data_IF_182473545038
#
_entry.id   IF_182473545038
#
_cell.length_a   1.000
_cell.length_b   1.000
_cell.length_c   1.000
_cell.angle_alpha   90.00
_cell.angle_beta   90.00
_cell.angle_gamma   90.00
#
_symmetry.space_group_name_H-M   'P 1'
#
loop_
_entity.id
_entity.type
_entity.pdbx_description
1 polymer ?
#
# COMPACT_ATOMS: atom_id res chain seq x y z
N UNK A 1 -1.73 -8.88 13.24
CA UNK A 1 -0.41 -8.69 13.97
C UNK A 1 0.28 -7.21 13.90
N UNK A 2 0.38 -7.16 12.50
CA UNK A 2 0.95 -6.09 12.71
C UNK A 2 0.32 -4.96 13.40
N UNK A 3 -1.18 -4.89 13.84
CA UNK A 3 -1.76 -3.51 14.53
C UNK A 3 -1.51 -4.26 15.91
N UNK A 4 -1.08 -5.08 16.55
CA UNK A 4 -0.96 -5.64 17.68
C UNK A 4 0.28 -4.65 18.48
N UNK A 5 0.50 -4.04 19.77
CA UNK A 5 1.40 -3.87 20.08
C UNK A 5 2.23 -4.98 20.25
N UNK A 6 3.34 -4.99 19.00
CA UNK A 6 5.10 -5.25 18.97
C UNK A 6 5.51 -4.46 18.89
N UNK A 7 6.65 -4.84 19.40
CA UNK A 7 8.13 -4.18 18.74
C UNK A 7 8.57 -3.85 16.60
N UNK A 8 9.00 -2.99 16.86
CA UNK A 8 9.25 -2.56 14.93
C UNK A 8 9.82 -3.60 14.71
N UNK A 9 10.47 -4.38 15.59
CA UNK A 9 11.82 -5.83 14.95
C UNK A 9 10.57 -7.11 14.57
N UNK A 10 9.71 -7.28 16.01
CA UNK A 10 8.83 -7.97 15.66
C UNK A 10 8.31 -8.09 14.51
N UNK A 11 7.98 -7.22 14.40
CA UNK A 11 6.39 -6.53 12.98
C UNK A 11 7.40 -6.66 11.79
N UNK A 12 9.06 -6.44 11.11
CA UNK A 12 9.97 -6.57 10.30
C UNK A 12 10.26 -7.76 10.06
N UNK A 13 10.30 -8.69 11.33
CA UNK A 13 10.74 -10.14 11.36
C UNK A 13 9.00 -10.85 10.63
N UNK A 14 8.12 -10.45 10.97
CA UNK A 14 6.70 -11.08 10.32
C UNK A 14 6.82 -10.54 8.72
N UNK A 15 6.82 -9.47 8.38
CA UNK A 15 6.76 -8.90 7.10
C UNK A 15 7.62 -9.60 6.06
N UNK A 16 8.72 -9.92 6.60
CA UNK A 16 9.80 -10.74 6.05
C UNK A 16 9.16 -12.34 5.69
N UNK A 17 8.59 -12.49 6.44
CA UNK A 17 8.06 -14.50 6.75
C UNK A 17 7.25 -14.29 5.82
N UNK A 18 6.40 -13.46 5.70
CA UNK A 18 5.16 -13.07 4.67
C UNK A 18 5.69 -12.95 3.02
N UNK A 19 6.91 -12.10 3.16
CA UNK A 19 7.20 -11.70 1.64
C UNK A 19 7.95 -13.08 1.42
N UNK A 20 8.83 -13.80 2.37
CA UNK A 20 9.01 -15.18 1.73
C UNK A 20 8.40 -16.63 1.70
N UNK A 21 6.98 -16.17 2.33
CA UNK A 21 5.63 -17.14 2.06
C UNK A 21 4.91 -17.63 0.62
N UNK A 22 4.40 -18.22 0.87
CA UNK A 22 3.27 -18.59 -0.60
C UNK A 22 1.89 -17.24 -0.62
N UNK A 23 2.14 -16.55 0.17
CA UNK A 23 1.33 -15.45 0.13
C UNK A 23 1.89 -14.11 -0.56
N UNK A 24 2.86 -14.33 -1.33
CA UNK A 24 3.67 -13.43 -2.21
C UNK A 24 3.63 -14.14 -3.60
N UNK A 25 2.97 -13.10 -4.18
CA UNK A 25 3.13 -13.70 -5.55
C UNK A 25 4.60 -12.66 -6.41
N UNK A 26 5.29 -13.43 -6.94
CA UNK A 26 6.70 -12.90 -7.34
C UNK A 26 7.26 -12.16 -8.77
N UNK A 27 6.14 -12.89 -9.49
CA UNK A 27 5.56 -12.63 -11.04
C UNK A 27 4.94 -11.25 -10.61
N UNK A 28 3.97 -10.61 -10.16
CA UNK A 28 2.83 -9.15 -9.46
C UNK A 28 4.04 -8.43 -8.84
N UNK A 29 4.65 -9.07 -7.89
CA UNK A 29 5.16 -8.36 -6.72
C UNK A 29 4.06 -7.88 -5.72
N UNK A 30 3.23 -8.67 -5.43
CA UNK A 30 1.93 -8.44 -4.84
C UNK A 30 1.37 -9.70 -3.66
N UNK A 31 0.55 -9.58 -2.60
CA UNK A 31 0.40 -10.59 -2.11
C UNK A 31 -1.01 -10.85 -2.20
N UNK A 32 -1.07 -12.31 -2.22
CA UNK A 32 -1.99 -13.30 -2.34
C UNK A 32 -3.22 -13.53 -1.28
N UNK A 33 -4.11 -13.30 -1.43
CA UNK A 33 -5.42 -13.37 0.19
C UNK A 33 -5.21 -14.51 0.64
N UNK A 34 -4.74 -15.59 0.28
CA UNK A 34 -4.73 -16.69 0.95
C UNK A 34 -3.53 -17.57 -0.33
N UNK A 35 -2.81 -18.69 0.80
CA UNK A 35 -1.64 -19.87 0.34
C UNK A 35 -2.51 -20.97 -0.70
N UNK A 36 -2.07 -22.22 -1.28
CA UNK A 36 -3.06 -22.85 -2.25
C UNK A 36 -4.08 -23.69 -1.52
N UNK A 37 -5.13 -23.76 -1.65
CA UNK A 37 -6.35 -24.38 -1.13
C UNK A 37 -6.26 -25.92 -2.20
N UNK A 38 -5.36 -26.08 -2.45
CA UNK A 38 -5.61 -27.26 -3.04
C UNK A 38 -5.52 -28.62 -2.27
N UNK A 39 -4.79 -28.72 -1.43
CA UNK A 39 -4.85 -29.59 -0.02
C UNK A 39 -5.87 -29.16 1.27
N UNK A 40 -6.45 -28.42 0.94
CA UNK A 40 -7.56 -27.56 2.19
C UNK A 40 -8.88 -28.59 2.24
N UNK A 41 -9.49 -28.82 3.53
CA UNK A 41 -10.80 -29.63 4.27
C UNK A 41 -11.83 -28.73 2.67
N UNK A 42 -12.76 -29.55 1.82
CA UNK A 42 -13.94 -29.03 1.62
C UNK A 42 -15.09 -28.28 2.27
N UNK A 43 -14.75 -28.65 3.35
CA UNK A 43 -15.33 -27.61 4.50
C UNK A 43 -15.56 -25.73 4.15
N UNK A 44 -14.01 -25.70 3.76
CA UNK A 44 -14.02 -24.17 3.27
C UNK A 44 -14.76 -23.59 2.21
N UNK A 45 -15.93 -24.48 1.41
CA UNK A 45 -16.60 -24.12 0.71
C UNK A 45 -16.13 -23.78 -0.53
N UNK A 46 -16.99 -22.98 -1.23
CA UNK A 46 -16.27 -22.01 -2.31
C UNK A 46 -15.14 -21.73 -2.41
N UNK A 47 -14.48 -21.20 -1.80
CA UNK A 47 -13.21 -21.06 -2.12
C UNK A 47 -12.07 -21.51 -2.84
N UNK A 48 -12.28 -23.37 -2.09
CA UNK A 48 -11.73 -24.41 -2.80
C UNK A 48 -12.15 -24.55 -4.19
N UNK A 49 -13.34 -24.11 -4.37
CA UNK A 49 -14.00 -24.25 -5.60
C UNK A 49 -13.41 -23.88 -6.63
N UNK A 50 -12.92 -22.36 -6.31
CA UNK A 50 -12.64 -21.56 -7.81
C UNK A 50 -11.24 -21.88 -7.86
N UNK A 51 -10.74 -21.74 -9.64
CA UNK A 51 -9.79 -21.68 -9.88
C UNK A 51 -8.75 -20.80 -9.30
N UNK A 52 -7.57 -21.77 -9.36
CA UNK A 52 -6.20 -20.95 -8.74
C UNK A 52 -5.93 -19.56 -9.45
N UNK A 53 -5.35 -18.18 -8.46
CA UNK A 53 -5.00 -17.19 -8.89
C UNK A 53 -6.61 -16.31 -9.55
N UNK A 54 -7.87 -16.77 -9.46
CA UNK A 54 -9.20 -15.92 -9.38
C UNK A 54 -9.85 -16.21 -8.27
N UNK A 55 -10.78 -15.23 -7.90
CA UNK A 55 -11.38 -14.84 -6.84
C UNK A 55 -10.97 -15.18 -5.37
N UNK A 56 -11.46 -15.78 -4.41
CA UNK A 56 -10.95 -16.04 -3.28
C UNK A 56 -10.18 -17.16 -3.46
N UNK A 57 -9.41 -17.97 -4.30
CA UNK A 57 -8.58 -18.93 -4.32
C UNK A 57 -6.82 -18.09 -5.09
N UNK A 58 -6.21 -18.09 -4.28
CA UNK A 58 -4.79 -17.33 -4.31
C UNK A 58 -4.66 -16.30 -5.31
N UNK A 59 -6.00 -14.96 -5.65
CA UNK A 59 -5.93 -14.16 -5.94
C UNK A 59 -5.58 -13.02 -5.07
N UNK A 60 -5.20 -11.71 -5.67
CA UNK A 60 -4.65 -10.89 -5.21
C UNK A 60 -6.31 -9.66 -5.20
N UNK A 61 -6.89 -9.28 -3.72
CA UNK A 61 -7.63 -8.52 -3.32
C UNK A 61 -6.96 -7.79 -2.88
N UNK A 62 -7.12 -6.59 -3.88
CA UNK A 62 -6.66 -5.11 -3.58
C UNK A 62 -6.82 -4.33 -1.59
N UNK A 63 -8.40 -4.82 -1.31
CA UNK A 63 -8.60 -4.16 -0.17
C UNK A 63 -7.76 -5.10 0.82
N UNK A 64 -7.65 -6.23 0.78
CA UNK A 64 -6.57 -7.08 1.87
C UNK A 64 -5.02 -6.50 1.44
N UNK A 65 -4.94 -6.14 0.59
CA UNK A 65 -3.20 -5.69 0.18
C UNK A 65 -3.32 -4.52 0.86
N UNK A 66 -4.02 -3.52 0.63
CA UNK A 66 -4.06 -2.02 0.88
C UNK A 66 -3.99 -2.30 2.27
N UNK A 67 -4.45 -3.14 2.75
CA UNK A 67 -4.78 -2.96 4.59
C UNK A 67 -3.42 -3.81 5.16
N UNK A 68 -2.78 -4.25 4.61
CA UNK A 68 -1.07 -4.89 5.03
C UNK A 68 -0.70 -4.00 4.48
N UNK A 69 -0.61 -3.21 3.39
CA UNK A 69 0.52 -2.01 3.04
C UNK A 69 0.07 -0.63 3.97
N UNK A 70 -1.19 -0.49 4.98
CA UNK A 70 -1.78 0.39 5.20
C UNK A 70 -0.89 0.10 6.94
N UNK A 71 -0.36 -1.05 7.22
CA UNK A 71 -0.49 -1.62 8.15
C UNK A 71 1.02 -1.51 8.54
N UNK A 72 1.61 -1.77 7.20
CA UNK A 72 3.61 -1.57 6.84
C UNK A 72 3.99 -0.20 7.47
N UNK A 73 3.24 0.76 6.81
CA UNK A 73 3.88 2.77 7.13
C UNK A 73 3.03 2.64 8.36
N UNK A 74 2.03 2.12 9.53
CA UNK A 74 1.89 2.37 10.12
C UNK A 74 2.39 1.80 11.51
N UNK A 75 3.06 0.60 10.90
CA UNK A 75 4.66 0.00 11.88
C UNK A 75 5.95 0.82 11.38
N UNK A 76 5.94 1.84 10.65
CA UNK A 76 7.16 2.07 10.42
C UNK A 76 8.62 1.58 9.69
N UNK A 77 7.83 0.50 9.13
CA UNK A 77 8.24 -0.14 8.06
C UNK A 77 8.13 0.46 6.54
N UNK A 78 9.18 1.89 6.71
CA UNK A 78 8.63 2.43 5.37
C UNK A 78 9.30 2.09 4.57
N UNK A 79 10.65 1.18 4.08
CA UNK A 79 11.78 0.83 3.03
C UNK A 79 10.58 -0.70 2.54
N UNK A 80 10.17 -1.48 3.47
CA UNK A 80 8.52 -2.16 2.86
C UNK A 80 7.47 -2.04 2.36
N UNK A 81 6.99 -0.95 2.89
CA UNK A 81 6.22 -0.09 2.38
C UNK A 81 6.53 0.96 0.77
N UNK A 82 6.83 1.07 1.03
CA UNK A 82 7.85 1.99 -0.36
C UNK A 82 7.62 0.93 -1.55
N UNK A 83 8.54 -0.13 -1.47
CA UNK A 83 9.08 -0.64 -2.62
C UNK A 83 7.10 -1.86 -2.88
N UNK A 84 6.85 -2.64 -1.74
CA UNK A 84 5.37 -2.75 -1.99
C UNK A 84 4.33 -1.95 -2.98
N UNK A 85 4.20 -0.28 -2.03
CA UNK A 85 2.77 0.29 -2.93
C UNK A 85 3.61 0.66 -4.14
N UNK A 86 4.61 0.57 -4.52
CA UNK A 86 4.92 0.84 -6.03
C UNK A 86 4.69 -0.16 -6.81
N UNK A 87 4.38 -1.26 -6.82
CA UNK A 87 4.09 -2.34 -7.28
C UNK A 87 2.92 -3.23 -6.89
N UNK A 88 1.97 -1.97 -6.26
CA UNK A 88 0.54 -2.74 -5.58
C UNK A 88 -0.48 -1.98 -6.02
N UNK A 89 -0.16 -0.01 -6.20
CA UNK A 89 -1.04 0.83 -6.13
C UNK A 89 -1.39 0.81 -7.61
N UNK A 90 -2.61 0.59 -7.81
CA UNK A 90 -3.03 1.02 -9.59
C UNK A 90 -2.80 1.81 -10.08
N UNK A 91 -2.17 3.07 -9.38
CA UNK A 91 -1.69 4.59 -10.60
C UNK A 91 -0.33 3.71 -10.91
N UNK A 92 0.22 3.13 -10.61
CA UNK A 92 1.56 2.79 -10.93
C UNK A 92 1.41 1.60 -11.97
N UNK A 93 0.59 0.96 -12.10
CA UNK A 93 0.32 -0.64 -12.76
C UNK A 93 0.39 0.16 -14.64
N UNK A 94 0.88 -0.82 -15.50
CA UNK A 94 0.70 -0.60 -16.75
C UNK A 94 -1.06 -1.28 -16.77
N UNK A 95 -1.72 0.05 -17.74
CA UNK A 95 -3.09 -0.50 -17.87
C UNK A 95 -3.11 -1.26 -18.98
N UNK A 96 -2.35 -1.89 -19.64
CA UNK A 96 -2.36 -2.58 -20.76
C UNK A 96 -2.47 -4.04 -20.21
N UNK A 97 -1.73 -4.79 -18.90
CA UNK A 97 -1.47 -5.77 -17.80
C UNK A 97 -2.80 -5.25 -17.11
N UNK A 98 -2.89 -4.86 -16.44
CA UNK A 98 -4.05 -4.45 -15.40
C UNK A 98 -5.48 -4.47 -16.00
N UNK A 99 -5.42 -4.31 -17.88
CA UNK A 99 -6.65 -4.34 -18.83
C UNK A 99 -7.88 -3.46 -18.36
N UNK A 100 -7.57 -2.45 -17.57
CA UNK A 100 -8.65 -1.37 -16.65
C UNK A 100 -7.63 -0.04 -16.49
N UNK A 101 -8.48 0.73 -16.62
CA UNK A 101 -8.07 1.99 -16.10
C UNK A 101 -7.53 2.32 -15.30
N UNK A 102 -6.23 3.35 -15.17
CA UNK A 102 -5.33 3.15 -13.28
C UNK A 102 -6.34 4.46 -12.27
N UNK A 103 -7.28 4.71 -13.03
CA UNK A 103 -7.86 5.30 -12.25
C UNK A 103 -9.35 4.34 -11.23
N UNK A 104 -9.37 3.08 -11.73
CA UNK A 104 -10.34 2.23 -11.35
C UNK A 104 -9.69 1.00 -10.02
N UNK A 105 -9.99 1.02 -9.03
CA UNK A 105 -9.99 -0.04 -8.07
C UNK A 105 -10.36 -1.31 -8.34
N UNK A 106 -9.85 -2.54 -8.60
CA UNK A 106 -10.50 -3.70 -9.36
C UNK A 106 -10.82 -4.28 -7.71
N UNK A 107 -12.17 -4.96 -7.62
CA UNK A 107 -12.08 -5.93 -6.25
C UNK A 107 -11.16 -6.95 -5.88
N UNK A 108 -10.18 -7.39 -7.25
CA UNK A 108 -9.58 -8.24 -7.50
C UNK A 108 -8.44 -8.83 -8.31
N UNK A 109 -7.19 -8.49 -8.71
CA UNK A 109 -6.70 -8.93 -9.37
C UNK A 109 -6.05 -10.76 -9.94
N UNK A 110 -6.15 -10.98 -11.03
CA UNK A 110 -5.88 -12.22 -11.43
C UNK A 110 -4.24 -12.69 -10.69
N UNK A 111 -4.07 -13.69 -10.28
CA UNK A 111 -2.21 -13.80 -9.68
C UNK A 111 -1.63 -14.84 -10.71
N UNK A 112 -0.47 -14.64 -10.59
CA UNK A 112 0.61 -15.41 -11.25
C UNK A 112 -0.21 -17.24 -11.65
N UNK A 113 -1.03 -17.62 -10.50
CA UNK A 113 -1.36 -18.60 -10.09
C UNK A 113 -2.38 -19.09 -11.15
N UNK A 114 -3.17 -18.17 -11.65
CA UNK A 114 -4.31 -18.33 -12.51
C UNK A 114 -3.84 -19.19 -13.96
N UNK A 115 -4.22 -20.37 -14.18
CA UNK A 115 -3.74 -21.40 -15.75
C UNK A 115 -4.13 -20.31 -16.91
N UNK A 116 -5.03 -19.65 -17.06
CA UNK A 116 -4.59 -18.78 -18.38
C UNK A 116 -4.28 -17.50 -17.89
N UNK A 117 -2.88 -17.32 -18.66
CA UNK A 117 -1.93 -16.78 -18.74
C UNK A 117 -2.26 -15.30 -18.94
N UNK A 118 -3.21 -15.22 -19.87
CA UNK A 118 -3.99 -14.28 -20.42
C UNK A 118 -4.53 -13.26 -19.48
N UNK A 119 -5.05 -13.55 -18.39
CA UNK A 119 -5.63 -13.62 -17.24
C UNK A 119 -4.30 -12.64 -16.07
N UNK A 120 -3.35 -13.15 -16.18
CA UNK A 120 -2.48 -12.85 -14.69
C UNK A 120 -2.75 -11.62 -14.90
N UNK A 121 -2.98 -11.07 -13.70
CA UNK A 121 -2.33 -9.02 -13.72
C UNK A 121 -3.05 -8.37 -14.18
N UNK A 122 -4.55 -8.75 -14.71
CA UNK A 122 -5.58 -8.47 -14.74
C UNK A 122 -6.55 -8.01 -13.68
N UNK A 123 -7.16 -6.77 -13.34
CA UNK A 123 -8.40 -6.50 -12.55
C UNK A 123 -9.73 -6.38 -12.95
N UNK A 124 -10.07 -7.06 -12.25
CA UNK A 124 -11.71 -7.53 -11.65
C UNK A 124 -12.42 -6.73 -10.96
N UNK A 125 -13.97 -6.88 -11.69
CA UNK A 125 -15.08 -6.18 -10.86
C UNK A 125 -14.41 -4.72 -9.79
N UNK A 126 -14.67 -3.86 -11.37
CA UNK A 126 -14.16 -2.59 -10.25
C UNK A 126 -15.69 -1.57 -9.87
N UNK A 127 -15.14 -1.27 -8.64
CA UNK A 127 -16.34 -0.47 -8.25
C UNK A 127 -15.89 -0.01 -6.56
N UNK A 128 -16.46 1.00 -6.28
CA UNK A 128 -16.22 1.84 -5.43
C UNK A 128 -16.24 0.24 -3.87
N UNK A 129 -14.61 0.63 -3.65
CA UNK A 129 -14.69 -0.67 -2.29
C UNK A 129 -14.16 0.14 -1.35
N UNK A 130 -13.82 -1.26 -0.48
CA UNK A 130 -12.83 -0.87 0.67
C UNK A 130 -10.96 -0.44 -0.07
N UNK A 131 -10.83 -0.97 -0.76
CA UNK A 131 -9.64 -1.08 -1.06
C UNK A 131 -9.23 1.17 -1.83
N UNK A 132 -10.56 1.62 -2.15
CA UNK A 132 -10.50 3.26 -2.44
C UNK A 132 -10.35 4.02 -0.98
N UNK A 133 -10.61 3.46 -0.22
CA UNK A 133 -10.94 3.90 1.53
C UNK A 133 -9.38 3.71 1.80
N UNK A 134 -8.69 2.60 1.57
CA UNK A 134 -7.38 2.01 2.16
C UNK A 134 -6.41 3.02 1.54
N UNK A 135 -6.45 3.34 0.35
CA UNK A 135 -5.68 3.87 -0.90
C UNK A 135 -6.03 5.48 -0.16
N UNK A 136 -6.68 6.03 0.07
CA UNK A 136 -6.85 7.02 0.85
C UNK A 136 -6.13 7.78 1.99
N UNK A 137 -5.94 6.45 2.60
CA UNK A 137 -6.00 6.52 4.15
C UNK A 137 -4.09 6.08 4.07
N UNK A 138 -3.93 5.21 3.68
CA UNK A 138 -2.05 5.72 2.72
C UNK A 138 -1.71 6.60 2.36
N UNK A 139 -2.56 7.23 1.39
CA UNK A 139 -1.91 8.51 0.68
C UNK A 139 -1.94 9.60 1.55
N UNK A 140 -3.23 9.87 2.79
CA UNK A 140 -3.07 10.69 3.94
C UNK A 140 -2.17 10.70 4.37
N UNK A 141 -1.25 9.46 5.18
CA UNK A 141 -1.23 9.10 6.19
C UNK A 141 0.91 9.27 5.26
N UNK A 142 1.00 9.20 4.07
CA UNK A 142 2.33 9.15 3.30
C UNK A 142 3.00 10.89 3.30
N UNK A 143 1.43 11.54 3.11
CA UNK A 143 2.06 13.06 2.57
C UNK A 143 1.88 13.98 4.02
N UNK A 144 0.84 13.63 5.43
CA UNK A 144 1.01 13.99 6.40
C UNK A 144 1.11 13.60 7.88
N UNK A 145 1.40 12.31 7.73
CA UNK A 145 1.75 11.37 8.86
C UNK A 145 0.23 10.94 9.31
N UNK A 146 0.26 9.94 10.57
CA UNK A 146 -0.53 8.82 10.83
C UNK A 146 -1.37 9.62 11.89
N UNK A 147 -0.58 10.79 12.42
CA UNK A 147 -1.32 12.31 13.54
C UNK A 147 -0.28 12.83 13.68
N UNK A 148 -1.09 14.09 12.32
CA UNK A 148 -0.74 15.47 12.25
C UNK A 148 -1.12 16.32 13.32
N UNK A 149 -1.91 16.20 14.19
CA UNK A 149 -2.17 17.07 15.51
C UNK A 149 -1.81 16.50 16.46
N UNK A 150 -0.84 16.62 17.62
CA UNK A 150 -0.91 16.64 18.60
C UNK A 150 -1.18 17.22 20.16
N UNK A 151 -1.56 16.87 20.92
CA UNK A 151 -2.08 17.60 21.95
C UNK A 151 -1.17 17.04 22.78
N UNK A 152 -0.40 17.78 23.84
CA UNK A 152 0.31 17.37 25.04
C UNK A 152 -0.22 17.81 26.24
N UNK A 153 -1.63 18.31 26.18
CA UNK A 153 -2.00 19.17 27.80
C UNK A 153 -2.14 20.07 27.73
N UNK A 154 -1.22 21.17 27.28
CA UNK A 154 -1.33 22.27 27.00
C UNK A 154 -1.86 23.27 25.50
N UNK A 155 -0.96 22.55 24.81
CA UNK A 155 -0.82 23.04 23.34
C UNK A 155 -1.32 21.71 22.09
N UNK A 156 -1.91 22.75 21.23
CA UNK A 156 -2.50 21.65 20.30
C UNK A 156 -1.10 21.86 18.92
N UNK A 157 -0.49 21.19 18.68
CA UNK A 157 0.58 21.25 17.96
C UNK A 157 0.43 20.37 16.18
N UNK A 158 0.96 21.00 15.27
CA UNK A 158 0.95 20.63 14.13
C UNK A 158 2.24 19.84 13.70
N UNK A 159 2.35 18.81 12.91
CA UNK A 159 3.31 17.80 13.50
C UNK A 159 3.29 17.07 12.06
N UNK A 160 3.82 17.41 10.62
CA UNK A 160 3.97 16.66 10.02
C UNK A 160 5.11 15.78 9.95
N UNK A 161 5.36 14.41 8.99
CA UNK A 161 5.57 13.41 9.14
C UNK A 161 5.69 12.55 7.75
N UNK A 162 5.79 13.19 6.82
CA UNK A 162 5.93 12.93 5.15
C UNK A 162 6.72 11.06 5.17
N UNK A 163 6.06 10.94 4.49
CA UNK A 163 6.71 9.72 3.87
C UNK A 163 6.87 9.46 2.15
N UNK A 164 8.31 10.27 1.54
CA UNK A 164 7.28 10.28 -0.05
C UNK A 164 8.44 9.83 -0.38
N UNK A 165 8.40 9.03 -1.31
CA UNK A 165 9.16 7.63 -2.47
C UNK A 165 9.68 8.84 -3.07
N UNK A 166 10.53 8.57 -3.40
CA UNK A 166 11.96 8.92 -4.51
C UNK A 166 11.06 9.12 -6.10
N UNK A 167 10.36 8.47 -6.66
CA UNK A 167 9.60 8.30 -7.92
C UNK A 167 8.23 9.36 -7.82
N UNK A 168 7.65 9.82 -6.68
CA UNK A 168 7.15 10.84 -6.62
C UNK A 168 7.57 12.57 -6.66
N UNK A 169 9.04 12.40 -6.97
CA UNK A 169 9.67 13.88 -6.74
C UNK A 169 9.93 14.22 -7.93
N UNK A 170 8.89 15.16 -8.36
CA UNK A 170 9.57 16.00 -9.89
C UNK A 170 10.64 16.28 -10.36
N UNK A 171 10.85 16.81 -11.02
CA UNK A 171 12.55 17.66 -11.21
C UNK A 171 12.64 19.05 -10.67
N UNK A 172 11.52 19.46 -10.16
CA UNK A 172 11.38 20.80 -9.50
C UNK A 172 11.69 20.62 -7.87
N UNK A 173 11.88 19.28 -8.19
CA UNK A 173 12.14 18.73 -6.32
C UNK A 173 11.27 18.92 -5.25
N UNK A 174 9.87 18.98 -5.97
CA UNK A 174 8.66 19.28 -5.06
C UNK A 174 7.33 18.21 -5.08
N UNK A 175 7.02 18.07 -3.85
CA UNK A 175 5.85 17.10 -4.05
C UNK A 175 4.54 18.25 -3.25
N UNK A 176 3.59 17.88 -3.66
CA UNK A 176 2.66 18.63 -2.76
C UNK A 176 0.59 18.37 -2.73
N UNK A 177 0.34 18.63 -1.68
CA UNK A 177 -0.86 17.99 -1.17
C UNK A 177 -1.50 19.03 -0.46
N UNK A 178 -3.35 18.70 -0.34
CA UNK A 178 -3.95 19.74 -0.01
C UNK A 178 -4.06 18.89 1.60
N UNK A 179 -4.27 19.59 2.55
CA UNK A 179 -4.17 19.56 4.31
C UNK A 179 -5.43 19.94 4.37
N UNK A 180 -6.34 19.33 4.90
CA UNK A 180 -8.01 19.47 5.19
C UNK A 180 -8.95 20.12 3.87
N UNK A 181 -8.69 20.11 2.89
CA UNK A 181 -9.46 20.50 2.16
C UNK A 181 -8.88 21.83 1.70
N UNK A 182 -7.91 22.74 2.19
CA UNK A 182 -8.20 24.11 2.36
C UNK A 182 -6.46 24.98 2.00
N UNK A 183 -5.38 23.71 2.99
CA UNK A 183 -3.99 24.72 2.85
C UNK A 183 -3.29 23.69 2.17
N UNK A 184 -3.01 24.31 1.44
CA UNK A 184 -1.67 23.47 0.12
C UNK A 184 -0.38 23.36 0.63
N UNK A 185 -0.07 22.09 1.15
CA UNK A 185 1.38 21.86 1.85
C UNK A 185 2.36 21.71 0.84
N UNK A 186 3.61 22.08 0.83
CA UNK A 186 4.64 21.96 -0.43
C UNK A 186 5.50 21.34 0.35
N UNK A 187 5.92 20.57 -0.21
CA UNK A 187 7.58 19.78 0.54
C UNK A 187 8.73 20.13 -0.84
N UNK A 188 9.67 20.70 -0.34
CA UNK A 188 10.62 21.26 -0.95
C UNK A 188 12.07 20.01 -0.72
N UNK A 189 12.40 19.49 -1.43
CA UNK A 189 12.83 17.94 -0.96
C UNK A 189 14.72 18.38 -1.88
N UNK A 190 15.21 17.42 -1.44
CA UNK A 190 17.10 17.78 -1.54
C UNK A 190 17.42 16.62 -2.79
N UNK A 191 16.79 15.79 -3.34
CA UNK A 191 16.81 14.95 -4.35
C UNK A 191 15.34 13.99 -4.70
N UNK A 192 15.92 13.38 -5.87
CA UNK A 192 14.44 12.10 -5.76
C UNK A 192 15.23 10.90 -5.29
N UNK A 193 15.12 11.12 -4.24
CA UNK A 193 15.20 9.51 -3.23
C UNK A 193 14.09 9.34 -1.84
N UNK A 194 14.10 8.24 -1.58
CA UNK A 194 13.02 8.45 -0.47
C UNK A 194 12.86 8.92 0.59
N UNK A 195 11.52 9.47 0.92
CA UNK A 195 11.98 10.39 2.29
C UNK A 195 11.01 10.20 3.40
N UNK A 196 11.56 10.07 4.73
CA UNK A 196 10.69 9.15 5.43
C UNK A 196 10.96 9.33 6.78
N UNK A 197 10.36 9.11 8.17
CA UNK A 197 10.72 9.56 9.26
C UNK A 197 12.24 8.96 9.77
N UNK A 198 12.87 10.00 9.73
CA UNK A 198 14.83 9.11 10.61
C UNK A 198 15.79 9.43 9.41
N UNK A 199 15.23 9.60 8.12
CA UNK A 199 16.27 9.67 7.46
C UNK A 199 16.38 11.37 6.50
N UNK A 200 15.46 12.37 7.24
CA UNK A 200 15.21 13.72 6.75
C UNK A 200 14.80 14.57 7.99
N UNK A 201 15.71 15.92 7.95
CA UNK A 201 15.69 17.08 8.85
C UNK A 201 14.74 18.30 8.23
N UNK A 202 13.91 18.39 8.63
CA UNK A 202 13.19 19.93 8.34
C UNK A 202 14.31 21.25 8.71
N UNK A 203 14.67 21.67 7.64
CA UNK A 203 15.26 22.97 7.66
C UNK A 203 14.79 24.14 7.69
N UNK A 204 13.77 24.27 6.79
CA UNK A 204 12.71 25.39 6.95
C UNK A 204 11.18 25.43 7.00
N UNK A 205 10.72 26.25 7.52
CA UNK A 205 9.22 26.10 7.49
C UNK A 205 8.65 27.25 7.09
N UNK A 206 7.94 27.40 5.80
CA UNK A 206 7.07 29.12 5.49
C UNK A 206 5.68 28.77 5.50
N UNK A 207 5.06 30.28 6.11
CA UNK A 207 3.74 29.92 5.96
C UNK A 207 3.20 31.31 5.41
N UNK A 208 2.42 31.20 3.92
CA UNK A 208 1.81 32.02 3.72
C UNK A 208 0.23 32.48 3.48
#
# INVERSE_FOLDING_TARGET
YLKLKRSREEKKTLAAAVKNSDLYDPELSMYKVNASLQNASYELGRARAFTPGWLENESIWLHMEYKYLLELLHAQLYEEFLEDFYHAAIPFLDERQYGRSIWENSSFIASSKNPNKKLVGKGFVARLSGSTVEFMSMWKTMMFGRRPFIYDGETLKLMFAPVIPGYLVGKDLKVSAMFLGKTKVVYHLSGQHDFYPGNYEIAEIEIS
#
